data_IF_373239214126
#
_entry.id   IF_373239214126
#
_cell.length_a   1.000
_cell.length_b   1.000
_cell.length_c   1.000
_cell.angle_alpha   90.00
_cell.angle_beta   90.00
_cell.angle_gamma   90.00
#
_symmetry.space_group_name_H-M   'P 1'
#
loop_
_entity.id
_entity.type
_entity.pdbx_description
1 polymer ?
#
# COMPACT_ATOMS: atom_id res chain seq x y z
N UNK A 1 -53.92 28.24 51.49
CA UNK A 1 -52.44 28.93 51.04
C UNK A 1 -51.85 28.37 49.70
N UNK A 2 -52.24 28.49 48.41
CA UNK A 2 -52.18 29.37 47.15
C UNK A 2 -50.25 28.99 47.07
N UNK A 3 -50.42 28.26 45.55
CA UNK A 3 -49.05 27.79 44.97
C UNK A 3 -49.82 28.68 43.70
N UNK A 4 -49.07 29.75 43.35
CA UNK A 4 -49.14 30.28 41.89
C UNK A 4 -48.63 29.60 40.67
N UNK A 5 -48.80 29.04 39.68
CA UNK A 5 -48.35 28.42 38.55
C UNK A 5 -47.65 29.15 37.23
N UNK A 6 -46.63 28.97 37.34
CA UNK A 6 -46.07 29.40 35.86
C UNK A 6 -46.15 28.08 34.86
N UNK A 7 -46.70 29.17 33.76
CA UNK A 7 -46.96 28.76 32.50
C UNK A 7 -45.32 29.04 31.40
N UNK A 8 -44.80 27.78 31.65
CA UNK A 8 -43.81 27.93 30.10
C UNK A 8 -44.55 27.62 29.13
N UNK A 9 -44.24 28.58 27.66
CA UNK A 9 -44.78 28.31 26.32
C UNK A 9 -43.52 28.22 25.77
N UNK A 10 -44.11 26.28 24.79
CA UNK A 10 -43.08 26.20 24.13
C UNK A 10 -43.08 26.50 23.03
N UNK A 11 -42.10 27.18 22.55
CA UNK A 11 -41.52 27.72 20.92
C UNK A 11 -41.12 26.37 20.17
N UNK A 12 -42.25 26.33 19.45
CA UNK A 12 -41.78 25.85 18.61
C UNK A 12 -40.35 25.61 17.38
N UNK A 13 -39.28 24.34 17.08
CA UNK A 13 -38.14 24.43 16.80
C UNK A 13 -38.99 23.80 15.55
N UNK A 14 -38.78 24.38 14.14
CA UNK A 14 -39.37 23.71 12.99
C UNK A 14 -37.37 22.84 12.41
N UNK A 15 -37.47 22.07 12.49
CA UNK A 15 -36.36 21.29 12.72
C UNK A 15 -35.86 20.84 10.59
N UNK A 16 -35.63 21.73 9.86
CA UNK A 16 -35.56 21.64 8.39
C UNK A 16 -34.80 20.24 7.98
N UNK A 17 -35.00 19.24 8.07
CA UNK A 17 -34.13 18.12 7.66
C UNK A 17 -33.65 18.59 6.15
N UNK A 18 -32.33 19.10 5.74
CA UNK A 18 -31.75 18.67 4.54
C UNK A 18 -31.02 17.51 4.03
N UNK A 19 -31.70 17.04 3.38
CA UNK A 19 -30.89 15.73 2.67
C UNK A 19 -30.24 16.06 1.72
N UNK A 20 -28.78 15.67 2.50
CA UNK A 20 -27.54 15.65 1.40
C UNK A 20 -27.52 14.64 0.89
N UNK A 21 -27.85 14.68 -0.21
CA UNK A 21 -27.96 13.52 -1.44
C UNK A 21 -26.07 13.51 -1.63
N UNK A 22 -25.39 12.61 -1.30
CA UNK A 22 -23.97 12.20 -1.32
C UNK A 22 -24.10 11.33 -2.89
N UNK A 23 -23.81 12.19 -3.80
CA UNK A 23 -23.26 11.45 -4.92
C UNK A 23 -22.11 10.73 -5.19
N UNK A 24 -22.53 9.28 -5.07
CA UNK A 24 -21.78 8.47 -5.49
C UNK A 24 -21.03 8.59 -6.56
N UNK A 25 -19.28 8.93 -6.97
CA UNK A 25 -19.02 9.08 -7.31
C UNK A 25 -18.67 7.80 -8.22
N UNK A 26 -19.29 7.13 -9.19
CA UNK A 26 -18.82 6.09 -9.77
C UNK A 26 -17.88 5.63 -10.68
N UNK A 27 -16.45 5.41 -10.42
CA UNK A 27 -15.71 5.30 -11.05
C UNK A 27 -15.37 4.23 -12.26
N UNK A 28 -15.38 4.71 -13.65
CA UNK A 28 -15.29 3.85 -14.12
C UNK A 28 -14.29 3.79 -15.02
N UNK A 29 -13.43 1.87 -15.14
CA UNK A 29 -12.32 1.53 -15.34
C UNK A 29 -12.25 2.08 -16.67
N UNK A 30 -10.98 2.59 -16.86
CA UNK A 30 -10.27 2.76 -18.42
C UNK A 30 -10.74 1.73 -19.59
N UNK A 31 -10.37 1.96 -20.50
CA UNK A 31 -10.69 0.92 -21.78
C UNK A 31 -9.65 0.13 -21.92
N UNK A 32 -9.87 -1.32 -21.76
CA UNK A 32 -8.53 -2.09 -21.47
C UNK A 32 -7.48 -2.15 -23.26
N UNK A 33 -8.01 -1.51 -23.96
CA UNK A 33 -7.28 -1.72 -25.68
C UNK A 33 -6.41 -0.82 -25.30
N UNK A 34 -5.84 -0.07 -24.27
CA UNK A 34 -5.10 1.25 -24.86
C UNK A 34 -3.50 1.24 -24.05
N UNK A 35 -3.70 0.47 -22.90
CA UNK A 35 -2.40 0.08 -21.75
C UNK A 35 -0.94 0.08 -22.60
N UNK A 36 -0.80 -1.04 -23.28
CA UNK A 36 0.46 -1.16 -24.06
C UNK A 36 1.15 -0.02 -24.78
N UNK A 37 0.16 1.06 -25.58
CA UNK A 37 0.99 2.39 -26.30
C UNK A 37 1.07 3.35 -24.76
N UNK A 38 0.26 3.67 -23.56
CA UNK A 38 0.76 4.36 -22.95
C UNK A 38 1.96 4.05 -22.24
N UNK A 39 2.12 2.46 -21.77
CA UNK A 39 3.38 2.39 -21.09
C UNK A 39 4.59 2.31 -22.06
N UNK A 40 4.27 2.72 -22.48
CA UNK A 40 5.56 2.90 -24.24
C UNK A 40 5.66 3.88 -24.20
N UNK A 41 4.87 4.87 -24.44
CA UNK A 41 4.74 6.32 -24.18
C UNK A 41 5.35 7.00 -23.05
N UNK A 42 5.00 6.66 -21.78
CA UNK A 42 5.30 7.38 -20.72
C UNK A 42 6.72 6.96 -20.55
N UNK A 43 7.15 5.85 -21.19
CA UNK A 43 8.82 5.39 -20.67
C UNK A 43 9.19 5.95 -22.12
N UNK A 44 8.86 6.57 -22.80
CA UNK A 44 9.42 8.02 -23.99
C UNK A 44 9.19 9.38 -24.01
N UNK A 45 8.61 9.55 -23.11
CA UNK A 45 8.31 11.05 -22.19
C UNK A 45 9.12 11.21 -21.56
N UNK A 46 9.56 10.30 -20.20
CA UNK A 46 10.00 10.79 -19.20
C UNK A 46 11.79 10.64 -20.01
N UNK A 47 12.28 10.59 -20.84
CA UNK A 47 13.71 10.28 -21.22
C UNK A 47 14.23 11.61 -21.65
N UNK A 48 13.72 13.02 -21.29
CA UNK A 48 13.78 14.13 -21.81
C UNK A 48 13.78 15.34 -20.70
N UNK A 49 13.74 15.13 -19.33
CA UNK A 49 13.46 16.01 -18.63
C UNK A 49 14.18 15.91 -17.78
N UNK A 50 15.11 15.52 -17.48
CA UNK A 50 16.22 15.63 -16.10
C UNK A 50 17.53 15.05 -15.66
N UNK A 51 18.43 15.64 -15.55
CA UNK A 51 19.69 14.55 -15.32
C UNK A 51 19.89 13.79 -14.44
N UNK A 52 18.97 13.51 -13.47
CA UNK A 52 18.93 12.39 -12.64
C UNK A 52 18.24 10.78 -13.15
N UNK A 53 18.88 9.79 -13.04
CA UNK A 53 18.53 8.47 -13.46
C UNK A 53 17.25 8.34 -13.90
N UNK A 54 16.29 8.71 -14.47
CA UNK A 54 14.92 8.21 -14.27
C UNK A 54 14.89 7.09 -15.02
N UNK A 55 15.72 6.33 -15.64
CA UNK A 55 15.92 5.32 -16.39
C UNK A 55 15.83 3.68 -15.67
N UNK A 56 16.14 4.43 -14.13
CA UNK A 56 16.81 2.99 -13.42
C UNK A 56 15.13 2.48 -13.14
N UNK A 57 13.90 3.70 -12.89
CA UNK A 57 12.85 3.02 -12.36
C UNK A 57 11.69 2.94 -13.46
N UNK A 58 12.06 2.64 -14.24
CA UNK A 58 10.77 2.77 -15.16
C UNK A 58 9.66 1.31 -15.20
N UNK A 59 10.41 0.11 -14.92
CA UNK A 59 9.49 -0.83 -14.46
C UNK A 59 8.48 -0.63 -13.27
N UNK A 60 9.12 -0.18 -12.21
CA UNK A 60 8.43 0.53 -10.82
C UNK A 60 7.49 1.83 -11.33
N UNK A 61 7.48 2.36 -11.88
CA UNK A 61 6.91 3.26 -12.74
C UNK A 61 5.38 2.46 -13.34
N UNK A 62 5.73 2.01 -13.99
CA UNK A 62 4.72 1.16 -15.25
C UNK A 62 3.90 0.04 -13.68
N UNK A 63 4.82 -0.09 -12.89
CA UNK A 63 3.38 -0.84 -11.90
C UNK A 63 2.53 -0.06 -11.32
N UNK A 64 2.55 0.77 -11.02
CA UNK A 64 1.97 2.05 -10.42
C UNK A 64 1.07 2.67 -11.43
N UNK A 65 1.37 2.36 -12.84
CA UNK A 65 0.57 2.91 -13.93
C UNK A 65 -0.81 1.20 -14.04
N UNK A 66 -0.18 0.28 -13.97
CA UNK A 66 -0.74 -1.00 -14.44
C UNK A 66 -2.05 -1.02 -13.39
N UNK A 67 -3.08 -1.31 -13.74
CA UNK A 67 -4.61 -1.54 -13.78
C UNK A 67 -4.83 -2.65 -12.54
N UNK A 68 -4.38 -3.22 -12.39
CA UNK A 68 -4.42 -4.18 -11.70
C UNK A 68 -3.92 -3.86 -10.05
N UNK A 69 -2.72 -3.09 -10.39
CA UNK A 69 -2.27 -2.49 -9.38
C UNK A 69 -2.85 -1.47 -8.60
N UNK A 70 -3.82 -0.76 -9.39
CA UNK A 70 -4.39 0.46 -9.22
C UNK A 70 -5.97 -0.08 -8.53
N UNK A 71 -6.31 -0.94 -9.22
CA UNK A 71 -7.55 -1.06 -8.61
C UNK A 71 -7.58 -2.43 -7.35
N UNK A 72 -6.30 -3.14 -6.79
CA UNK A 72 -6.04 -3.36 -5.80
C UNK A 72 -5.61 -2.43 -4.58
N UNK A 73 -4.62 -1.34 -5.13
CA UNK A 73 -4.81 -0.33 -4.26
C UNK A 73 -6.12 0.55 -3.91
N UNK A 74 -6.94 0.78 -4.86
CA UNK A 74 -8.38 1.45 -4.15
C UNK A 74 -9.15 0.59 -3.50
N UNK A 75 -9.28 -0.80 -3.80
CA UNK A 75 -10.10 -1.51 -3.22
C UNK A 75 -9.74 -2.43 -1.73
N UNK A 76 -8.20 -1.87 -1.47
CA UNK A 76 -7.71 -1.78 0.17
C UNK A 76 -7.76 -0.85 0.38
N UNK A 77 -7.60 0.63 0.31
CA UNK A 77 -7.90 1.69 0.53
C UNK A 77 -9.74 2.00 1.31
N UNK A 78 -10.46 1.68 0.04
CA UNK A 78 -11.71 1.39 0.67
C UNK A 78 -11.91 0.18 1.73
N UNK A 79 -11.76 -0.88 1.56
CA UNK A 79 -11.66 -2.24 2.82
C UNK A 79 -10.83 -1.48 4.21
N UNK A 80 -10.11 -0.87 3.99
CA UNK A 80 -9.32 -0.48 5.40
C UNK A 80 -9.55 0.71 5.92
N UNK A 81 -10.54 1.83 5.46
CA UNK A 81 -11.41 2.84 5.33
C UNK A 81 -12.03 3.44 6.95
N UNK A 82 -12.06 2.42 7.59
CA UNK A 82 -12.84 2.36 8.78
C UNK A 82 -11.40 2.22 10.06
N UNK A 83 -10.32 0.95 9.20
CA UNK A 83 -8.98 0.31 9.93
C UNK A 83 -8.81 1.04 11.09
N UNK A 84 -9.23 0.45 12.34
CA UNK A 84 -8.41 1.47 13.57
C UNK A 84 -6.95 1.54 13.59
N UNK A 85 -6.11 0.39 12.94
CA UNK A 85 -4.58 0.02 13.05
C UNK A 85 -3.92 0.17 11.68
N UNK A 86 -2.77 0.00 11.68
CA UNK A 86 -2.05 0.54 10.51
C UNK A 86 -2.78 0.08 8.80
N UNK A 87 -2.41 1.29 8.21
CA UNK A 87 -3.24 0.81 6.56
C UNK A 87 -2.13 0.76 5.93
N UNK A 88 -2.58 -0.43 4.49
CA UNK A 88 -2.05 -0.83 3.79
C UNK A 88 -2.06 -0.08 2.66
N UNK A 89 -1.79 1.20 2.59
CA UNK A 89 -2.07 2.21 1.54
C UNK A 89 -0.67 2.90 0.83
N UNK A 90 -0.32 3.07 -0.11
CA UNK A 90 0.54 3.45 -1.22
C UNK A 90 2.14 3.91 -0.37
N UNK A 91 1.24 5.23 1.00
CA UNK A 91 2.53 5.37 1.86
C UNK A 91 3.30 4.56 2.51
N UNK A 92 2.31 3.22 2.97
CA UNK A 92 3.00 2.05 3.73
C UNK A 92 3.88 0.95 2.41
N UNK A 93 3.48 1.21 1.26
CA UNK A 93 4.58 0.48 0.11
C UNK A 93 5.95 1.40 -0.24
N UNK A 94 5.52 2.77 0.33
CA UNK A 94 6.79 3.47 -0.27
C UNK A 94 7.74 3.65 1.03
N UNK A 95 7.11 3.45 2.03
CA UNK A 95 7.84 3.36 3.74
C UNK A 95 8.95 2.02 3.61
N UNK A 96 8.20 1.02 2.57
CA UNK A 96 8.71 0.00 2.81
C UNK A 96 9.71 -0.29 1.25
N UNK A 97 9.91 0.57 0.67
CA UNK A 97 10.49 0.83 -0.14
C UNK A 97 11.79 1.30 0.03
N UNK A 98 11.31 2.53 0.52
CA UNK A 98 12.85 3.41 1.37
C UNK A 98 13.28 2.98 1.92
N UNK A 99 12.85 2.17 3.49
CA UNK A 99 13.71 1.75 4.51
C UNK A 99 14.39 0.07 3.38
N UNK A 100 13.81 -0.37 2.90
CA UNK A 100 14.66 -1.45 2.20
C UNK A 100 16.05 -0.91 1.47
N UNK A 101 15.65 0.23 0.91
CA UNK A 101 16.73 0.85 0.09
C UNK A 101 18.00 1.37 0.81
N UNK A 102 17.69 1.77 2.04
CA UNK A 102 18.29 2.61 2.76
C UNK A 102 19.16 1.32 3.42
N UNK A 103 18.57 0.46 4.17
CA UNK A 103 19.02 -0.45 4.86
C UNK A 103 20.28 -1.33 3.43
N UNK A 104 19.50 -1.46 2.34
CA UNK A 104 20.57 -2.08 1.40
C UNK A 104 21.96 -1.49 0.82
N UNK A 105 21.75 0.12 0.62
CA UNK A 105 23.01 0.90 0.81
C UNK A 105 23.70 0.56 2.39
N UNK A 106 23.13 0.66 3.61
CA UNK A 106 23.92 0.90 4.50
C UNK A 106 25.03 -0.33 4.76
N UNK A 107 24.21 -1.40 4.48
CA UNK A 107 24.67 -2.86 4.30
C UNK A 107 25.40 -3.55 3.30
N UNK A 108 25.66 -2.45 2.13
CA UNK A 108 26.41 -2.97 0.75
C UNK A 108 25.73 -4.08 0.47
N UNK A 109 24.35 -4.25 0.27
CA UNK A 109 24.06 -6.04 0.03
C UNK A 109 23.76 -6.13 -1.84
N UNK A 110 23.99 -4.75 -2.52
CA UNK A 110 23.77 -4.70 -3.70
C UNK A 110 22.38 -4.97 -4.42
N UNK A 111 21.58 -5.09 -3.44
CA UNK A 111 20.35 -6.05 -4.63
C UNK A 111 19.89 -4.02 -5.40
N UNK A 112 19.05 -4.34 -6.51
CA UNK A 112 18.58 -3.76 -7.33
C UNK A 112 17.51 -2.99 -7.00
N UNK A 113 17.55 -1.44 -6.78
CA UNK A 113 16.66 -1.00 -6.60
C UNK A 113 15.30 -0.72 -6.79
N UNK A 114 15.13 -1.13 -8.47
CA UNK A 114 14.02 -1.48 -8.98
C UNK A 114 13.70 -2.54 -8.52
N UNK A 115 14.11 -3.84 -8.28
CA UNK A 115 13.45 -4.59 -7.50
C UNK A 115 13.31 -4.73 -5.96
N UNK A 116 13.67 -4.10 -5.29
CA UNK A 116 12.94 -3.20 -3.92
C UNK A 116 11.90 -2.71 -3.83
N UNK A 117 11.73 -1.62 -5.38
CA UNK A 117 10.68 -1.37 -5.21
C UNK A 117 9.43 -2.08 -5.44
N UNK A 118 9.61 -2.56 -6.81
CA UNK A 118 8.83 -3.44 -7.53
C UNK A 118 8.16 -4.46 -5.91
N UNK A 119 9.31 -4.77 -5.18
CA UNK A 119 8.55 -5.75 -3.93
C UNK A 119 7.53 -4.96 -3.05
N UNK A 120 8.08 -4.09 -2.83
CA UNK A 120 7.73 -3.54 -1.88
C UNK A 120 6.13 -2.39 -2.42
N UNK A 121 6.38 -2.38 -3.80
CA UNK A 121 4.67 -1.83 -4.37
C UNK A 121 3.85 -3.09 -4.21
N UNK A 122 4.78 -4.32 -4.65
CA UNK A 122 3.53 -5.62 -4.99
C UNK A 122 3.05 -6.68 -3.56
N UNK A 123 3.98 -6.22 -2.20
CA UNK A 123 3.82 -7.31 -1.78
C UNK A 123 2.52 -7.34 -0.62
N UNK A 124 1.83 -6.70 -0.33
CA UNK A 124 0.39 -6.47 -0.12
C UNK A 124 -0.97 -6.12 -0.60
N UNK A 125 -0.78 -5.81 -2.28
CA UNK A 125 -1.25 -5.75 -2.89
C UNK A 125 -2.83 -7.19 -2.94
N UNK A 126 -3.08 -8.01 -2.57
CA UNK A 126 -3.34 -9.30 -2.54
C UNK A 126 -4.09 -9.12 -1.20
N UNK A 127 -4.56 -7.84 -0.29
CA UNK A 127 -5.07 -7.60 0.28
C UNK A 127 -6.84 -7.78 1.00
N UNK A 128 -7.00 -7.13 -0.73
CA UNK A 128 -8.48 -7.01 -0.59
C UNK A 128 -8.89 -8.70 -1.18
N UNK A 129 -8.09 -9.62 -1.62
CA UNK A 129 -8.66 -10.54 -1.77
C UNK A 129 -8.60 -11.51 -0.34
N UNK A 130 -7.69 -11.24 0.26
CA UNK A 130 -7.94 -11.43 1.57
C UNK A 130 -8.61 -11.22 2.66
N UNK A 131 -9.69 -10.09 2.45
CA UNK A 131 -10.75 -9.36 2.79
C UNK A 131 -11.99 -9.50 1.89
N UNK A 132 -11.97 -9.95 1.25
CA UNK A 132 -13.48 -10.34 0.34
C UNK A 132 -13.34 -11.90 0.00
N UNK A 133 -12.44 -12.56 0.05
CA UNK A 133 -12.41 -14.26 -0.42
C UNK A 133 -11.70 -15.19 0.63
N UNK A 134 -11.08 -14.20 1.72
CA UNK A 134 -10.26 -15.07 2.28
C UNK A 134 -9.12 -15.49 1.78
N UNK A 135 -8.64 -15.64 0.78
CA UNK A 135 -6.84 -16.08 0.25
C UNK A 135 -5.86 -15.07 0.81
N UNK A 136 -5.08 -15.99 1.61
CA UNK A 136 -4.11 -15.32 2.61
C UNK A 136 -2.88 -14.19 1.16
N UNK A 137 -3.16 -13.04 1.78
CA UNK A 137 -2.63 -12.05 0.79
C UNK A 137 -1.23 -11.81 0.37
N UNK A 138 -0.71 -12.97 0.75
CA UNK A 138 0.74 -13.03 0.70
C UNK A 138 0.58 -14.17 -0.89
N UNK A 139 0.03 -14.95 -0.64
CA UNK A 139 -0.19 -16.23 -2.24
C UNK A 139 -1.01 -14.85 -2.93
N UNK A 140 -1.83 -14.23 -2.91
CA UNK A 140 -2.91 -13.31 -3.48
C UNK A 140 -2.20 -12.51 -3.99
N UNK A 141 -1.22 -11.88 -3.26
CA UNK A 141 0.07 -10.90 -3.71
C UNK A 141 1.27 -11.34 -5.09
N UNK A 142 1.55 -12.94 -4.56
CA UNK A 142 2.09 -13.40 -5.80
C UNK A 142 1.62 -13.50 -6.80
N UNK A 143 0.28 -14.54 -6.88
CA UNK A 143 -0.23 -14.19 -8.40
C UNK A 143 -0.30 -12.91 -8.74
N UNK A 144 -1.36 -12.36 -8.40
CA UNK A 144 -1.16 -10.57 -9.23
C UNK A 144 0.11 -9.98 -9.50
N UNK A 145 1.07 -10.01 -8.50
CA UNK A 145 2.21 -9.41 -8.85
C UNK A 145 3.31 -10.20 -10.02
N UNK A 146 2.63 -11.76 -9.84
CA UNK A 146 3.37 -12.29 -11.24
C UNK A 146 2.76 -11.96 -12.53
N UNK A 147 1.48 -11.95 -12.90
CA UNK A 147 0.95 -10.69 -13.76
C UNK A 147 1.64 -9.91 -14.04
N UNK A 148 1.72 -8.85 -13.46
CA UNK A 148 2.01 -7.37 -13.47
C UNK A 148 3.38 -7.32 -13.69
N UNK A 149 4.43 -7.79 -12.97
CA UNK A 149 5.64 -8.10 -13.40
C UNK A 149 5.87 -8.56 -14.79
N UNK A 150 5.09 -9.23 -15.11
CA UNK A 150 5.20 -9.77 -16.49
C UNK A 150 4.88 -8.85 -17.86
N UNK A 151 3.89 -8.16 -17.74
CA UNK A 151 3.56 -7.23 -18.38
C UNK A 151 4.99 -5.82 -17.85
N UNK A 152 5.29 -6.04 -16.86
CA UNK A 152 5.67 -4.25 -16.67
C UNK A 152 6.99 -4.92 -17.37
N UNK A 153 7.59 -5.99 -17.85
CA UNK A 153 8.60 -6.50 -19.24
C UNK A 153 9.44 -6.58 -17.73
N UNK A 154 9.80 -7.34 -16.42
CA UNK A 154 10.89 -7.47 -15.51
C UNK A 154 11.33 -9.80 -16.16
N UNK A 155 12.48 -9.31 -16.27
CA UNK A 155 13.21 -11.08 -16.84
C UNK A 155 12.67 -12.10 -15.77
N UNK A 156 12.42 -13.12 -15.81
CA UNK A 156 12.30 -14.25 -15.23
C UNK A 156 13.34 -14.60 -14.57
N UNK A 157 14.52 -13.72 -14.07
CA UNK A 157 14.98 -14.33 -12.81
C UNK A 157 15.01 -13.36 -11.65
N UNK A 158 14.28 -11.49 -12.39
CA UNK A 158 13.88 -10.74 -11.04
C UNK A 158 12.75 -11.28 -10.88
N UNK A 159 11.60 -11.53 -11.83
CA UNK A 159 10.48 -12.11 -11.32
C UNK A 159 10.59 -12.94 -10.08
N UNK A 160 11.40 -14.13 -10.04
CA UNK A 160 11.50 -15.28 -9.00
C UNK A 160 11.80 -14.85 -7.91
N UNK A 161 12.65 -13.44 -8.08
CA UNK A 161 13.14 -13.09 -6.69
C UNK A 161 12.34 -12.14 -5.95
N UNK A 162 11.59 -11.21 -6.66
CA UNK A 162 10.82 -10.57 -6.44
C UNK A 162 9.59 -11.14 -5.97
N UNK A 163 8.98 -12.39 -6.71
CA UNK A 163 7.76 -13.39 -5.86
C UNK A 163 8.19 -13.72 -4.89
N UNK A 164 9.21 -14.33 -4.93
CA UNK A 164 9.94 -15.25 -3.40
C UNK A 164 10.13 -14.57 -2.29
N UNK A 165 10.46 -12.86 -2.70
CA UNK A 165 10.37 -11.77 -1.00
C UNK A 165 8.67 -11.29 -1.25
N UNK A 166 7.87 -11.58 -1.95
CA UNK A 166 6.56 -10.92 -1.89
C UNK A 166 5.83 -11.95 -0.86
N UNK A 167 5.92 -13.37 -1.62
CA UNK A 167 5.31 -14.60 -0.33
C UNK A 167 6.04 -14.97 0.63
N UNK A 168 7.41 -14.63 0.95
CA UNK A 168 8.04 -14.32 2.31
C UNK A 168 7.93 -13.43 3.23
N UNK A 169 7.63 -12.52 2.75
CA UNK A 169 7.38 -11.59 3.63
C UNK A 169 6.96 -11.76 5.00
N UNK A 170 6.04 -12.56 5.03
CA UNK A 170 5.39 -12.97 6.68
C UNK A 170 6.14 -14.30 7.52
N UNK A 171 7.16 -14.60 5.99
CA UNK A 171 8.07 -15.74 7.20
C UNK A 171 8.98 -15.30 7.82
N UNK A 172 8.69 -15.67 9.08
CA UNK A 172 9.66 -15.31 10.16
C UNK A 172 11.72 -15.78 9.32
N UNK A 173 11.86 -17.00 8.84
CA UNK A 173 12.98 -17.14 8.64
C UNK A 173 13.77 -16.57 7.61
N UNK A 174 13.10 -15.68 6.41
CA UNK A 174 13.45 -14.79 5.89
C UNK A 174 13.93 -13.32 7.13
N UNK A 175 13.68 -13.45 8.07
CA UNK A 175 14.45 -11.52 8.73
C UNK A 175 15.57 -12.18 9.00
N UNK A 176 16.98 -12.60 9.17
CA UNK A 176 18.41 -12.98 8.82
C UNK A 176 18.55 -13.40 7.51
N UNK A 177 17.92 -13.27 6.90
CA UNK A 177 18.73 -13.29 5.44
C UNK A 177 19.57 -12.10 4.63
N UNK A 178 20.18 -11.79 4.15
CA UNK A 178 21.28 -10.79 3.63
C UNK A 178 20.86 -10.75 2.22
N UNK A 179 19.51 -10.66 1.38
CA UNK A 179 18.81 -10.96 0.33
C UNK A 179 17.34 -9.78 0.31
N UNK A 180 16.77 -9.97 -0.66
CA UNK A 180 15.37 -9.06 -1.13
C UNK A 180 14.72 -9.22 0.07
N UNK A 181 14.07 -10.81 0.60
CA UNK A 181 13.41 -11.25 1.17
C UNK A 181 13.69 -10.71 2.40
N UNK A 182 14.59 -10.84 2.93
CA UNK A 182 15.43 -10.28 4.05
C UNK A 182 14.69 -8.95 4.39
N UNK A 183 15.66 -7.69 3.17
CA UNK A 183 14.83 -6.32 3.07
C UNK A 183 13.57 -6.67 3.38
N UNK A 184 13.10 -6.96 2.57
CA UNK A 184 11.19 -6.49 2.47
C UNK A 184 10.48 -7.15 3.52
N UNK A 185 10.76 -8.36 4.40
CA UNK A 185 10.56 -8.90 5.43
C UNK A 185 10.84 -7.97 6.85
N UNK A 186 11.86 -7.35 6.68
CA UNK A 186 12.59 -6.40 7.82
C UNK A 186 11.91 -4.72 7.42
N UNK A 187 11.72 -4.18 6.12
CA UNK A 187 11.54 -3.15 5.90
C UNK A 187 9.78 -2.73 6.39
N UNK A 188 9.14 -3.85 5.87
CA UNK A 188 7.42 -3.85 6.06
C UNK A 188 6.94 -4.11 8.01
N UNK A 189 8.33 -4.68 8.63
CA UNK A 189 7.95 -4.46 10.23
C UNK A 189 8.59 -2.71 10.36
N UNK A 190 9.37 -2.94 9.56
CA UNK A 190 9.82 -1.33 10.49
C UNK A 190 9.04 -0.15 9.48
N UNK A 191 8.47 -0.41 8.53
CA UNK A 191 7.72 1.20 8.37
C UNK A 191 6.65 1.19 9.21
N UNK A 192 6.22 0.70 9.72
CA UNK A 192 5.01 0.93 10.85
C UNK A 192 4.92 1.81 11.81
N UNK A 193 4.70 3.02 11.67
CA UNK A 193 4.68 4.30 12.73
C UNK A 193 4.20 3.99 13.76
N UNK A 194 4.98 3.66 14.53
CA UNK A 194 4.03 3.32 16.40
C UNK A 194 4.73 4.49 17.86
N UNK A 195 5.57 5.45 17.04
CA UNK A 195 5.54 6.59 17.56
C UNK A 195 4.41 7.70 17.86
N UNK A 196 3.72 7.95 19.12
CA UNK A 196 2.28 8.63 19.00
C UNK A 196 1.30 8.05 18.29
N UNK A 197 1.21 6.65 18.24
CA UNK A 197 -0.30 5.97 17.43
C UNK A 197 -1.23 5.80 18.27
N UNK A 198 -2.39 6.37 17.80
CA UNK A 198 -3.78 6.70 18.74
C UNK A 198 -4.41 4.95 19.21
N UNK A 199 -3.76 4.03 18.68
CA UNK A 199 -4.22 2.90 18.40
C UNK A 199 -3.41 1.92 19.56
N UNK A 200 -2.31 2.21 19.81
CA UNK A 200 -1.36 1.49 20.47
C UNK A 200 -2.13 1.01 21.93
N UNK A 201 -3.05 1.15 22.03
CA UNK A 201 -3.26 0.62 23.82
C UNK A 201 -4.10 -0.89 23.11
N UNK A 202 -4.79 -0.53 22.19
CA UNK A 202 -5.15 -1.81 21.25
C UNK A 202 -4.48 -2.32 20.28
N UNK A 203 -3.77 -1.73 20.13
CA UNK A 203 -2.76 -2.98 19.17
C UNK A 203 -2.73 -4.18 19.98
N UNK A 204 -2.36 -5.28 19.17
CA UNK A 204 -1.77 -6.12 19.24
C UNK A 204 -0.43 -7.04 19.30
N UNK A 205 0.36 -6.00 18.86
CA UNK A 205 1.87 -6.37 18.64
C UNK A 205 2.28 -6.00 20.23
N UNK A 206 3.68 -7.14 20.30
CA UNK A 206 4.10 -7.30 21.77
C UNK A 206 5.20 -5.55 21.41
N UNK A 207 5.40 -5.29 22.38
CA UNK A 207 6.24 -4.11 23.27
C UNK A 207 7.84 -4.07 21.94
N UNK A 208 8.41 -5.40 22.15
CA UNK A 208 9.91 -5.59 21.10
C UNK A 208 8.84 -5.16 19.29
N UNK A 209 7.92 -5.34 19.03
CA UNK A 209 7.72 -5.53 17.66
C UNK A 209 7.50 -3.55 17.39
N UNK A 210 6.80 -3.16 18.50
CA UNK A 210 6.44 -1.85 18.20
C UNK A 210 7.62 -0.80 18.04
N UNK A 211 7.30 0.25 16.54
CA UNK A 211 8.60 1.16 16.31
C UNK A 211 8.75 2.10 17.41
N UNK A 212 9.56 2.02 18.49
CA UNK A 212 9.21 3.49 18.97
C UNK A 212 10.56 3.80 18.92
N UNK A 213 11.40 3.94 18.26
CA UNK A 213 13.03 4.17 17.80
C UNK A 213 12.57 4.84 16.76
N UNK A 214 13.56 6.35 16.40
CA UNK A 214 14.00 6.37 15.20
C UNK A 214 14.90 5.40 14.58
N UNK A 215 15.04 5.12 12.93
CA UNK A 215 15.89 4.21 12.43
C UNK A 215 16.04 4.72 10.93
#
# INVERSE_FOLDING_TARGET
MEAMGDREEKQGVSEQTETKTEGKQTWKAPDEGNFGRVAQNTAKSLKQESGINQVEMARADAIVAHPLWRKSVVCITQLEASREFCRHDVTHFLDVARLAWIENLERGLGVSKEEIYAAALLHDIGRHLQYEKGIPHDEASVQLGGQILSDCGFSADAKKRILEAIGGHRNKDTKTRDDLCGLIYRADKGSRMCLLCQAEKACNWSEEKKNRHIR
#
